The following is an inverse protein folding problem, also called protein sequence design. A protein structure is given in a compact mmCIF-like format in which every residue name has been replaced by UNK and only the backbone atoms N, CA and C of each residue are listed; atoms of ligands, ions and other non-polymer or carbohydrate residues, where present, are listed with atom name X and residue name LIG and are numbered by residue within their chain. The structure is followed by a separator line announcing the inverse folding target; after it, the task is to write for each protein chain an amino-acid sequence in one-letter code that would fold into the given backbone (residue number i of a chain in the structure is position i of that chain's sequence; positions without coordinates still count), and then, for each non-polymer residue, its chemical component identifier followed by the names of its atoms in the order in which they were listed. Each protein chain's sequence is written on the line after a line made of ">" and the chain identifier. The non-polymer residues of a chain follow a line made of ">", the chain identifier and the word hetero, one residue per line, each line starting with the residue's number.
data_IF_245913798940
#
_entry.id   IF_245913798940
#
_cell.length_a   1.000
_cell.length_b   1.000
_cell.length_c   1.000
_cell.angle_alpha   90.00
_cell.angle_beta   90.00
_cell.angle_gamma   90.00
#
_symmetry.space_group_name_H-M   'P 1'
#
loop_
_entity.id
_entity.type
_entity.pdbx_description
1 polymer ?
#
# COMPACT_ATOMS: atom_id res chain seq x y z
N UNK A 1 -19.10 1.35 -22.47
CA UNK A 1 -20.61 1.28 -21.19
C UNK A 1 -20.66 -0.13 -21.18
N UNK A 2 -20.01 -1.10 -20.12
CA UNK A 2 -19.97 -2.29 -19.96
C UNK A 2 -21.17 -2.53 -18.85
N UNK A 3 -22.21 -3.86 -19.57
CA UNK A 3 -23.28 -4.07 -19.30
C UNK A 3 -22.80 -5.14 -18.33
N UNK A 4 -22.73 -5.50 -16.89
CA UNK A 4 -22.79 -6.63 -16.31
C UNK A 4 -24.37 -7.72 -16.03
N UNK A 5 -24.16 -8.28 -16.92
CA UNK A 5 -25.58 -9.21 -16.32
C UNK A 5 -25.21 -9.99 -15.25
N UNK A 6 -25.60 -9.87 -14.06
CA UNK A 6 -25.81 -10.57 -13.32
C UNK A 6 -27.25 -11.31 -13.44
N UNK A 7 -27.09 -12.80 -13.85
CA UNK A 7 -28.10 -13.71 -13.45
C UNK A 7 -29.00 -14.04 -11.86
N UNK A 8 -29.72 -13.31 -11.54
CA UNK A 8 -30.66 -13.40 -10.10
C UNK A 8 -31.29 -14.33 -10.51
N UNK A 9 -30.67 -15.75 -10.08
CA UNK A 9 -31.35 -16.77 -9.56
C UNK A 9 -32.03 -16.39 -8.37
N UNK A 10 -33.44 -16.40 -8.44
CA UNK A 10 -34.48 -16.27 -7.52
C UNK A 10 -34.61 -17.39 -6.51
N UNK A 11 -33.85 -17.75 -5.62
CA UNK A 11 -33.93 -18.70 -4.89
C UNK A 11 -35.05 -18.28 -3.67
N UNK A 12 -36.29 -18.22 -3.20
CA UNK A 12 -36.99 -18.12 -2.15
C UNK A 12 -36.56 -18.54 -0.73
N UNK A 13 -36.35 -17.73 -0.15
CA UNK A 13 -36.32 -17.48 1.47
C UNK A 13 -34.54 -17.75 2.44
N UNK A 14 -34.39 -17.10 2.64
CA UNK A 14 -33.44 -17.13 4.34
C UNK A 14 -32.03 -17.83 3.52
N UNK A 15 -30.97 -16.55 4.08
CA UNK A 15 -29.76 -16.16 4.08
C UNK A 15 -28.88 -16.08 2.59
N UNK A 16 -28.05 -15.69 2.02
CA UNK A 16 -27.49 -15.57 1.03
C UNK A 16 -26.08 -15.92 1.72
N UNK A 17 -25.95 -16.75 1.47
CA UNK A 17 -24.40 -17.18 1.53
C UNK A 17 -23.63 -16.21 1.03
N UNK A 18 -22.59 -15.67 1.78
CA UNK A 18 -22.12 -14.37 1.19
C UNK A 18 -20.73 -15.30 0.59
N UNK A 19 -20.50 -15.83 -0.95
CA UNK A 19 -19.35 -15.81 -1.67
C UNK A 19 -18.41 -14.97 -1.87
N UNK A 20 -17.73 -15.30 -0.47
CA UNK A 20 -16.76 -14.04 -0.46
C UNK A 20 -15.42 -14.87 -1.07
N UNK A 21 -15.38 -13.92 -2.39
CA UNK A 21 -14.08 -13.61 -3.07
C UNK A 21 -12.56 -13.16 -2.55
N UNK A 22 -11.93 -14.48 -1.77
CA UNK A 22 -10.92 -14.32 -0.76
C UNK A 22 -9.80 -14.35 -1.89
N UNK A 23 -9.70 -14.05 -3.34
CA UNK A 23 -8.80 -13.79 -4.05
C UNK A 23 -9.30 -12.60 -5.36
N UNK A 24 -8.72 -11.73 -5.73
CA UNK A 24 -9.56 -10.74 -7.28
C UNK A 24 -8.03 -10.74 -7.31
N UNK A 25 -7.63 -10.78 -8.94
CA UNK A 25 -6.13 -10.39 -9.45
C UNK A 25 -6.75 -9.32 -10.62
N UNK A 26 -6.32 -8.36 -10.74
CA UNK A 26 -6.23 -7.22 -11.79
C UNK A 26 -5.04 -7.04 -12.26
N UNK A 27 -4.79 -7.63 -13.54
CA UNK A 27 -4.60 -7.58 -14.66
C UNK A 27 -4.68 -6.69 -15.87
N UNK A 28 -3.92 -6.21 -16.61
CA UNK A 28 -4.41 -5.54 -17.97
C UNK A 28 -4.41 -6.32 -18.82
N UNK A 29 -5.14 -5.79 -19.72
CA UNK A 29 -6.10 -6.37 -21.01
C UNK A 29 -4.85 -7.04 -21.59
N UNK A 30 -4.61 -7.99 -22.34
CA UNK A 30 -3.68 -8.57 -23.51
C UNK A 30 -1.87 -8.86 -23.58
N UNK A 31 -1.64 -9.71 -22.90
CA UNK A 31 -0.23 -10.35 -23.14
C UNK A 31 -0.69 -11.54 -24.32
N UNK A 32 -0.09 -11.78 -25.33
CA UNK A 32 -0.34 -12.93 -25.91
C UNK A 32 -0.26 -14.60 -25.92
N UNK A 33 -0.27 -15.35 -26.11
CA UNK A 33 -0.35 -16.86 -25.48
C UNK A 33 0.49 -17.43 -25.64
N UNK A 34 1.71 -16.67 -26.13
CA UNK A 34 3.11 -17.40 -25.81
C UNK A 34 4.46 -17.08 -24.67
N UNK A 35 3.88 -16.09 -23.91
CA UNK A 35 4.88 -15.77 -22.85
C UNK A 35 4.59 -16.83 -21.86
N UNK A 36 5.70 -18.19 -21.71
CA UNK A 36 5.82 -18.73 -20.37
C UNK A 36 5.10 -17.89 -19.51
N UNK A 37 4.57 -18.89 -18.24
CA UNK A 37 4.26 -18.39 -17.34
C UNK A 37 4.89 -17.95 -16.38
N UNK A 38 5.69 -16.82 -16.45
CA UNK A 38 7.02 -16.55 -15.82
C UNK A 38 6.98 -16.23 -14.10
N UNK A 39 7.89 -17.17 -13.76
CA UNK A 39 7.71 -17.11 -12.07
C UNK A 39 6.87 -16.21 -11.51
N UNK A 40 6.35 -16.52 -10.45
CA UNK A 40 5.56 -16.03 -9.45
C UNK A 40 6.51 -14.69 -9.12
N UNK A 41 6.46 -13.39 -9.11
CA UNK A 41 6.90 -12.76 -8.85
C UNK A 41 7.19 -12.56 -6.91
N UNK A 42 8.43 -13.67 -7.03
CA UNK A 42 8.83 -13.72 -5.51
C UNK A 42 9.16 -12.67 -4.89
N UNK A 43 8.78 -12.04 -3.77
CA UNK A 43 9.31 -10.59 -3.22
C UNK A 43 10.55 -11.33 -2.38
N UNK A 44 11.49 -12.41 -2.58
CA UNK A 44 12.29 -12.55 -1.91
C UNK A 44 13.69 -11.93 -1.78
N UNK A 45 13.51 -10.70 -2.75
CA UNK A 45 14.71 -9.66 -2.78
C UNK A 45 14.47 -8.41 -2.13
N UNK A 46 13.40 -8.79 -0.79
CA UNK A 46 13.81 -7.38 0.05
C UNK A 46 14.61 -6.63 -0.03
N UNK A 47 15.14 -5.45 -0.74
CA UNK A 47 16.37 -4.89 -0.19
C UNK A 47 16.34 -4.03 1.22
N UNK A 48 15.11 -3.27 1.04
CA UNK A 48 14.91 -2.67 2.19
C UNK A 48 13.38 -2.34 2.70
N UNK A 49 13.72 -2.25 3.88
CA UNK A 49 12.22 -2.29 4.25
C UNK A 49 12.20 -1.38 5.71
N UNK A 50 10.81 -1.03 5.73
CA UNK A 50 10.80 -0.29 6.65
C UNK A 50 8.78 -0.28 7.41
N UNK A 51 8.56 -0.10 8.43
CA UNK A 51 7.46 -0.27 9.24
C UNK A 51 6.79 0.95 9.69
N UNK A 52 5.54 1.84 9.75
CA UNK A 52 5.21 2.70 10.04
C UNK A 52 3.46 2.37 10.24
N UNK A 53 3.05 3.48 11.14
CA UNK A 53 1.58 3.75 10.80
C UNK A 53 0.92 4.03 9.74
N UNK A 54 -0.64 2.86 9.43
CA UNK A 54 -0.85 3.59 8.24
C UNK A 54 -0.89 4.51 8.04
N UNK A 55 -1.72 5.33 8.98
CA UNK A 55 -2.11 6.79 9.01
C UNK A 55 -1.10 7.95 8.60
N UNK A 56 0.34 7.76 8.78
CA UNK A 56 1.59 8.26 8.58
C UNK A 56 1.58 8.08 7.29
N UNK A 57 2.01 6.79 6.65
CA UNK A 57 2.50 6.97 5.10
C UNK A 57 1.30 7.34 4.36
N UNK A 58 -0.02 7.93 5.02
CA UNK A 58 -1.08 8.17 3.96
C UNK A 58 -0.48 9.37 3.86
N UNK A 59 -0.82 9.76 5.65
CA UNK A 59 -0.45 11.55 5.22
C UNK A 59 0.87 12.09 4.59
N UNK A 60 1.57 11.25 4.78
CA UNK A 60 2.77 11.57 3.72
C UNK A 60 2.74 11.30 2.11
N UNK A 61 2.14 10.58 1.36
CA UNK A 61 1.83 10.57 0.45
C UNK A 61 0.36 11.68 0.34
N UNK A 62 -0.10 11.61 0.92
CA UNK A 62 -1.49 12.64 0.69
C UNK A 62 -0.41 14.59 0.54
N UNK A 63 1.04 14.57 1.22
CA UNK A 63 1.11 16.13 1.26
C UNK A 63 1.65 15.89 0.14
N UNK A 64 2.22 15.11 -0.71
CA UNK A 64 2.77 14.67 -1.49
C UNK A 64 2.18 15.26 -3.17
N UNK A 65 0.68 15.31 -2.74
CA UNK A 65 -0.10 16.06 -3.85
C UNK A 65 0.00 17.10 -4.34
N UNK A 66 0.72 17.82 -3.51
CA UNK A 66 0.92 19.47 -4.08
C UNK A 66 1.71 19.83 -5.37
N UNK A 67 3.44 19.36 -5.40
CA UNK A 67 3.95 18.94 -6.18
C UNK A 67 2.74 18.35 -7.42
N UNK A 68 2.06 17.49 -7.52
CA UNK A 68 1.67 16.54 -8.28
C UNK A 68 2.30 16.59 -9.45
N UNK A 69 3.37 15.88 -8.80
CA UNK A 69 4.28 14.97 -9.63
C UNK A 69 4.97 13.44 -9.58
N UNK A 70 5.54 13.02 -9.91
CA UNK A 70 6.32 11.39 -9.47
C UNK A 70 7.12 11.49 -8.39
N UNK A 71 6.62 10.63 -7.67
CA UNK A 71 7.18 10.72 -5.65
C UNK A 71 8.22 9.45 -6.40
N UNK A 72 9.57 10.61 -6.04
CA UNK A 72 10.88 9.62 -5.21
C UNK A 72 11.06 9.25 -4.25
N UNK A 73 11.19 7.88 -3.87
CA UNK A 73 11.45 7.60 -2.87
C UNK A 73 13.38 7.11 -2.82
N UNK A 74 13.88 7.59 -1.81
CA UNK A 74 15.07 7.35 -1.17
C UNK A 74 15.50 6.87 0.13
N UNK A 75 15.91 5.64 0.06
CA UNK A 75 16.61 4.82 1.57
C UNK A 75 17.61 4.60 1.32
N UNK A 76 17.98 5.25 2.56
CA UNK A 76 19.87 4.75 2.87
C UNK A 76 19.55 4.64 4.34
N UNK A 77 20.87 4.06 4.99
CA UNK A 77 21.06 3.59 6.23
C UNK A 77 20.61 4.47 6.92
N UNK A 78 20.95 5.86 7.02
CA UNK A 78 19.75 6.76 8.00
C UNK A 78 19.27 7.83 7.87
N UNK A 79 18.87 7.41 6.36
CA UNK A 79 17.61 8.11 5.60
C UNK A 79 16.75 7.69 4.93
N UNK A 80 15.36 8.06 5.28
CA UNK A 80 14.21 7.65 4.47
C UNK A 80 13.39 8.83 4.29
N UNK A 81 13.30 8.93 3.03
CA UNK A 81 12.73 10.28 2.14
C UNK A 81 11.86 9.83 1.41
N UNK A 82 11.05 11.31 0.80
CA UNK A 82 9.68 10.91 0.27
C UNK A 82 9.75 12.33 -0.83
N UNK A 83 10.23 12.35 -2.23
CA UNK A 83 10.14 13.86 -2.73
C UNK A 83 9.30 13.80 -3.94
N UNK A 84 8.44 14.85 -4.42
CA UNK A 84 8.18 15.17 -5.65
C UNK A 84 8.02 16.03 -5.74
N UNK A 85 8.55 16.45 -7.51
CA UNK A 85 8.34 18.14 -8.24
C UNK A 85 7.98 17.98 -9.00
N UNK A 86 7.18 19.38 -8.98
CA UNK A 86 6.40 19.79 -9.88
C UNK A 86 6.53 21.50 -10.53
N UNK A 87 6.39 21.39 -12.05
CA UNK A 87 6.54 22.44 -12.14
C UNK A 87 6.41 24.40 -12.12
N UNK A 88 5.10 23.89 -11.62
CA UNK A 88 4.04 25.36 -10.98
C UNK A 88 4.39 25.17 -9.30
N UNK A 89 4.71 24.22 -8.85
CA UNK A 89 4.63 24.46 -7.23
C UNK A 89 6.23 24.12 -6.91
N UNK A 90 7.04 23.56 -7.22
CA UNK A 90 8.62 22.99 -7.14
C UNK A 90 8.42 22.34 -6.26
N UNK A 91 9.54 21.95 -5.56
CA UNK A 91 9.85 20.52 -4.63
C UNK A 91 9.76 21.20 -3.45
N UNK A 92 8.86 19.52 -2.78
CA UNK A 92 8.33 19.23 -1.65
C UNK A 92 9.31 18.03 -1.38
N UNK A 93 9.51 17.77 0.03
CA UNK A 93 10.53 16.58 0.61
C UNK A 93 9.87 16.32 1.96
N UNK A 94 9.61 15.29 2.56
CA UNK A 94 9.31 14.79 3.51
C UNK A 94 10.59 13.77 4.33
N UNK A 95 10.93 13.92 4.80
CA UNK A 95 12.20 13.43 5.23
C UNK A 95 11.25 12.39 6.70
N UNK A 96 11.53 11.39 6.63
CA UNK A 96 11.21 9.86 7.75
C UNK A 96 12.02 9.87 8.74
N UNK A 97 11.76 10.16 10.02
CA UNK A 97 12.94 10.10 11.25
C UNK A 97 13.32 8.73 10.85
N UNK A 98 14.84 8.19 11.20
CA UNK A 98 14.69 6.74 10.94
C UNK A 98 15.37 6.36 12.29
N UNK A 99 15.74 7.27 13.30
CA UNK A 99 16.64 7.24 14.48
C UNK A 99 14.89 6.41 15.42
N UNK A 100 15.94 6.10 16.75
CA UNK A 100 14.98 5.63 18.15
C UNK A 100 13.41 6.53 17.94
N UNK A 101 13.51 7.68 17.88
CA UNK A 101 12.59 8.56 18.50
C UNK A 101 11.70 8.79 17.13
N UNK A 102 12.09 8.15 16.24
CA UNK A 102 10.73 8.49 14.95
C UNK A 102 9.61 7.59 14.71
N UNK A 103 8.30 7.82 13.81
CA UNK A 103 7.33 6.81 14.01
C UNK A 103 7.65 5.78 13.62
N UNK A 104 8.53 4.73 12.95
CA UNK A 104 9.20 3.49 12.55
C UNK A 104 9.30 2.52 13.82
N UNK A 105 8.68 1.49 13.52
CA UNK A 105 8.48 0.38 13.99
C UNK A 105 9.61 -0.48 13.57
N UNK A 106 10.25 -0.36 12.56
CA UNK A 106 10.69 -1.32 11.84
C UNK A 106 11.56 0.12 11.01
N UNK A 107 12.86 -0.51 10.78
CA UNK A 107 13.51 0.05 9.65
C UNK A 107 14.76 -0.70 9.20
N UNK A 108 14.91 -1.20 8.01
CA UNK A 108 16.28 -1.72 7.56
C UNK A 108 16.76 -1.55 6.15
N UNK A 109 17.44 -0.84 5.92
CA UNK A 109 18.73 -0.58 4.66
C UNK A 109 19.82 -1.70 4.33
N UNK A 110 19.64 -2.49 3.36
CA UNK A 110 20.70 -3.37 3.23
C UNK A 110 21.91 -2.68 2.00
N UNK A 111 21.06 -2.03 0.61
CA UNK A 111 21.84 -1.25 0.35
C UNK A 111 20.80 0.54 -0.30
N UNK A 112 21.56 1.40 -0.46
CA UNK A 112 21.26 2.30 -0.67
C UNK A 112 20.22 2.36 -2.14
N UNK A 113 18.62 3.27 -2.15
CA UNK A 113 18.04 3.09 -3.07
C UNK A 113 17.45 4.37 -3.43
N UNK A 114 17.28 4.80 -4.60
CA UNK A 114 16.37 5.72 -5.25
C UNK A 114 15.43 5.42 -6.11
N UNK A 115 14.02 5.44 -6.02
CA UNK A 115 13.27 4.41 -7.27
C UNK A 115 12.25 5.72 -7.27
N UNK A 116 11.44 5.59 -8.09
CA UNK A 116 10.22 6.89 -8.77
C UNK A 116 9.16 6.56 -9.24
N UNK A 117 8.07 6.70 -8.54
CA UNK A 117 6.78 5.76 -8.35
C UNK A 117 5.40 7.08 -8.91
N UNK A 118 4.72 6.63 -10.10
CA UNK A 118 2.73 7.50 -9.85
C UNK A 118 2.54 8.17 -8.50
N UNK A 119 2.43 9.17 -8.49
CA UNK A 119 1.76 9.21 -7.10
C UNK A 119 0.55 9.24 -7.46
N UNK A 120 -0.36 9.02 -7.80
CA UNK A 120 -1.76 7.91 -8.16
C UNK A 120 -2.01 6.93 -7.38
N UNK A 121 -0.60 6.35 -8.33
CA UNK A 121 -0.42 4.36 -7.73
C UNK A 121 -0.50 4.60 -6.23
N UNK A 122 0.70 5.07 -5.86
CA UNK A 122 1.16 5.35 -4.47
C UNK A 122 -0.33 5.99 -3.49
N UNK A 123 -1.35 6.96 -4.01
CA UNK A 123 -2.16 7.29 -3.63
C UNK A 123 -3.64 6.22 -3.50
N UNK A 124 -3.59 5.68 -4.33
CA UNK A 124 -4.45 4.55 -4.32
C UNK A 124 -4.05 3.06 -3.64
N UNK A 125 -2.74 2.78 -3.32
CA UNK A 125 -1.94 2.02 -2.65
C UNK A 125 -2.48 2.71 -1.16
N UNK A 126 -2.29 3.82 -0.59
CA UNK A 126 -1.89 4.45 0.62
C UNK A 126 -3.64 4.42 1.29
N UNK A 127 -4.76 4.50 -0.07
CA UNK A 127 -6.39 5.09 0.56
C UNK A 127 -6.94 3.94 1.46
N UNK A 128 -6.54 3.67 2.71
CA UNK A 128 -6.96 2.43 3.31
C UNK A 128 -7.94 3.33 3.84
N UNK A 129 -9.57 3.06 4.47
CA UNK A 129 -10.34 3.38 4.40
C UNK A 129 -10.55 3.99 5.84
N UNK A 130 -11.13 4.82 6.54
CA UNK A 130 -11.24 5.42 7.76
C UNK A 130 -11.93 4.17 8.64
N UNK A 131 -12.51 3.38 8.90
CA UNK A 131 -13.10 2.32 9.23
C UNK A 131 -12.02 1.28 9.76
N UNK A 132 -10.83 1.42 8.73
CA UNK A 132 -9.84 0.61 9.69
C UNK A 132 -8.33 1.61 10.13
N UNK A 133 -8.30 2.26 10.32
CA UNK A 133 -7.24 3.53 10.32
C UNK A 133 -7.60 3.77 11.70
N UNK A 134 -8.71 2.93 12.75
CA UNK A 134 -8.59 3.39 14.11
C UNK A 134 -9.54 4.43 14.42
N UNK A 135 -11.05 4.93 14.29
CA UNK A 135 -11.53 5.98 13.93
C UNK A 135 -12.34 5.97 15.63
N UNK A 136 -12.04 6.88 16.34
CA UNK A 136 -12.65 7.90 16.94
C UNK A 136 -13.33 8.79 16.44
N UNK A 137 -14.41 8.07 16.17
CA UNK A 137 -15.81 9.10 15.30
C UNK A 137 -16.43 9.92 16.36
N UNK A 138 -16.36 11.31 16.53
CA UNK A 138 -17.31 12.10 17.20
C UNK A 138 -18.98 11.58 17.39
N UNK A 139 -19.39 11.19 18.04
CA UNK A 139 -20.86 10.68 18.25
C UNK A 139 -20.80 9.20 18.99
N UNK A 140 -21.45 9.32 20.14
CA UNK A 140 -22.42 8.23 20.53
C UNK A 140 -21.57 7.22 21.62
N UNK A 141 -21.43 7.94 22.68
CA UNK A 141 -21.16 6.56 23.54
C UNK A 141 -21.09 5.41 23.95
N UNK A 142 -20.30 5.37 24.86
CA UNK A 142 -19.94 4.18 25.72
C UNK A 142 -18.92 2.89 25.09
N UNK A 143 -17.89 2.92 26.02
CA UNK A 143 -17.15 1.59 26.03
C UNK A 143 -16.24 1.07 25.29
N UNK A 144 -15.05 1.52 25.50
CA UNK A 144 -14.03 0.28 25.46
C UNK A 144 -13.13 0.19 23.63
N UNK A 145 -13.19 1.44 22.80
CA UNK A 145 -12.63 0.63 22.08
C UNK A 145 -11.01 0.66 22.01
N UNK A 146 -10.59 -0.47 22.08
CA UNK A 146 -9.13 -1.05 21.44
C UNK A 146 -8.46 -0.18 19.99
N UNK A 147 -7.96 1.00 20.30
CA UNK A 147 -7.13 1.70 19.28
C UNK A 147 -6.62 0.97 18.48
N UNK A 148 -6.64 0.51 18.08
CA UNK A 148 -6.01 -0.98 16.73
C UNK A 148 -5.12 0.11 15.71
N UNK A 149 -4.36 0.49 16.22
CA UNK A 149 -3.15 1.13 15.24
C UNK A 149 -2.76 0.46 14.07
N UNK A 150 -3.58 0.23 12.71
CA UNK A 150 -2.99 -0.12 11.48
C UNK A 150 -1.92 0.64 11.04
N UNK A 151 -0.97 -0.93 11.21
CA UNK A 151 0.68 -0.76 10.58
C UNK A 151 0.46 -0.91 9.21
N UNK A 152 1.18 -0.49 8.61
CA UNK A 152 2.00 -0.50 7.05
C UNK A 152 3.23 -1.13 7.12
N UNK A 153 3.77 -1.85 6.52
CA UNK A 153 5.31 -2.77 6.04
C UNK A 153 5.34 -2.05 5.02
N UNK A 154 6.25 -1.55 4.25
CA UNK A 154 6.52 -1.37 2.89
C UNK A 154 7.88 -1.94 2.65
N UNK A 155 8.06 -2.21 1.91
CA UNK A 155 9.62 -3.12 1.22
C UNK A 155 10.08 -2.44 0.17
N UNK A 156 11.36 -2.50 -0.32
CA UNK A 156 11.93 -1.97 -1.52
C UNK A 156 12.38 -3.66 -2.27
N UNK A 157 12.11 -3.61 -3.31
CA UNK A 157 13.39 -4.77 -4.09
C UNK A 157 14.66 -4.32 -4.34
N UNK A 158 15.58 -5.12 -5.14
CA UNK A 158 16.59 -4.63 -5.61
C UNK A 158 16.41 -4.03 -6.82
N UNK A 159 15.36 -4.11 -7.47
CA UNK A 159 14.94 -3.42 -8.84
C UNK A 159 14.05 -2.51 -8.97
N UNK A 160 14.07 -1.97 -7.20
CA UNK A 160 13.05 -1.05 -6.87
C UNK A 160 11.65 -1.16 -7.14
N UNK A 161 11.43 -2.36 -7.16
CA UNK A 161 9.80 -2.93 -7.09
C UNK A 161 9.08 -2.39 -5.14
N UNK A 162 8.10 -1.49 -5.47
CA UNK A 162 7.56 -1.03 -4.22
C UNK A 162 6.29 -2.05 -3.41
N UNK A 163 6.33 -3.05 -2.51
CA UNK A 163 5.78 -3.52 -2.47
C UNK A 163 4.81 -2.70 -0.72
N UNK A 164 3.81 -2.67 -0.30
CA UNK A 164 3.11 -2.03 0.70
C UNK A 164 1.82 -3.07 1.07
N UNK A 165 2.07 -3.24 2.02
CA UNK A 165 1.29 -4.65 3.07
C UNK A 165 0.66 -3.73 4.21
N UNK A 166 -0.66 -3.44 4.17
CA UNK A 166 -1.27 -3.10 5.30
C UNK A 166 -1.88 -3.77 6.05
N UNK A 167 -1.78 -3.77 7.71
CA UNK A 167 -2.00 -5.01 8.18
C UNK A 167 -3.29 -4.70 8.96
N UNK A 168 -4.23 -4.56 8.53
CA UNK A 168 -5.96 -4.32 9.05
C UNK A 168 -6.67 -5.35 9.99
N UNK A 169 -6.51 -4.45 10.92
CA UNK A 169 -7.71 -5.05 11.98
C UNK A 169 -9.11 -4.97 11.73
N UNK A 170 -10.02 -6.27 11.26
CA UNK A 170 -11.01 -6.39 10.91
C UNK A 170 -12.26 -6.20 12.81
N UNK A 171 -13.25 -5.66 12.38
CA UNK A 171 -13.98 -5.36 13.83
C UNK A 171 -14.23 -6.72 14.26
N UNK A 172 -14.74 -7.03 15.44
CA UNK A 172 -14.83 -8.48 15.74
C UNK A 172 -16.75 -8.72 15.12
N UNK A 173 -17.57 -7.75 14.73
CA UNK A 173 -18.74 -7.51 14.55
C UNK A 173 -18.52 -7.74 13.11
N UNK A 174 -17.42 -7.64 12.04
CA UNK A 174 -17.91 -7.93 10.93
C UNK A 174 -16.99 -9.55 10.24
N UNK A 175 -16.43 -10.06 11.46
CA UNK A 175 -16.06 -11.47 10.69
C UNK A 175 -16.30 -12.40 11.79
N UNK A 176 -17.54 -13.42 11.44
CA UNK A 176 -17.30 -14.36 12.68
C UNK A 176 -16.71 -15.32 12.38
N UNK A 177 -15.45 -15.47 12.59
CA UNK A 177 -14.04 -16.52 12.88
C UNK A 177 -14.16 -17.37 14.01
N UNK A 178 -14.67 -18.65 13.90
CA UNK A 178 -14.65 -19.97 14.97
C UNK A 178 -13.51 -19.18 16.27
N UNK A 179 -14.15 -19.57 17.41
CA UNK A 179 -13.84 -18.72 18.57
C UNK A 179 -12.33 -19.35 19.27
N UNK A 180 -12.27 -19.80 18.53
CA UNK A 180 -10.41 -20.67 18.72
C UNK A 180 -8.87 -19.79 18.58
N UNK A 181 -9.30 -18.78 17.52
CA UNK A 181 -8.28 -17.89 17.36
C UNK A 181 -7.47 -16.87 18.00
N UNK A 182 -6.60 -16.69 18.71
CA UNK A 182 -6.21 -15.55 19.14
C UNK A 182 -6.32 -14.30 18.91
N UNK A 183 -5.17 -13.35 19.61
CA UNK A 183 -4.99 -11.73 19.39
C UNK A 183 -5.37 -11.16 18.07
N UNK A 184 -4.56 -12.25 16.97
CA UNK A 184 -4.58 -12.27 15.63
C UNK A 184 -5.42 -12.64 14.52
N UNK A 185 -6.25 -13.21 15.18
CA UNK A 185 -7.29 -13.83 14.32
C UNK A 185 -8.41 -12.93 13.51
N UNK A 186 -8.27 -11.56 13.58
CA UNK A 186 -8.72 -10.66 12.65
C UNK A 186 -7.96 -9.57 12.09
N UNK A 187 -6.65 -9.89 12.08
CA UNK A 187 -5.73 -9.57 11.07
C UNK A 187 -5.38 -9.75 9.82
N UNK A 188 -5.98 -8.80 8.96
CA UNK A 188 -6.12 -8.94 7.48
C UNK A 188 -4.94 -8.06 6.43
N UNK A 189 -4.19 -8.99 6.01
CA UNK A 189 -2.95 -8.01 5.30
C UNK A 189 -3.75 -8.18 3.71
N UNK A 190 -3.33 -6.61 3.17
CA UNK A 190 -3.23 -6.12 1.90
C UNK A 190 -2.41 -5.54 1.18
N UNK A 191 -1.88 -6.12 -0.15
CA UNK A 191 -1.01 -6.41 -0.30
C UNK A 191 -0.84 -5.38 -1.70
N UNK A 192 -0.30 -4.20 -2.27
CA UNK A 192 -0.22 -3.43 -3.14
C UNK A 192 1.35 -3.72 -3.91
N UNK A 193 1.52 -3.66 -5.17
CA UNK A 193 2.59 -4.07 -5.79
C UNK A 193 2.83 -2.87 -6.75
N UNK A 194 3.41 -1.66 -6.82
CA UNK A 194 4.11 -1.03 -7.18
C UNK A 194 4.87 -1.13 -8.51
N UNK A 195 4.79 -1.10 -9.37
CA UNK A 195 6.45 -0.55 -10.34
C UNK A 195 6.84 1.00 -10.45
N UNK A 196 8.54 0.94 -10.41
CA UNK A 196 8.98 1.84 -10.50
C UNK A 196 8.85 2.47 -11.99
N UNK A 197 9.15 3.82 -11.81
CA UNK A 197 8.72 4.60 -13.46
C UNK A 197 10.31 4.35 -13.97
N UNK A 198 9.95 3.78 -14.66
CA UNK A 198 11.83 3.64 -16.13
C UNK A 198 12.34 5.01 -15.71
N UNK A 199 13.55 5.12 -15.69
CA UNK A 199 14.41 6.52 -16.09
C UNK A 199 14.65 6.53 -17.67
N UNK A 200 13.96 7.52 -18.16
CA UNK A 200 14.20 7.48 -19.73
C UNK A 200 15.23 7.79 -19.74
N UNK A 201 16.18 6.81 -20.89
CA UNK A 201 17.56 6.45 -21.16
C UNK A 201 18.06 7.63 -22.02
N UNK A 202 16.98 8.94 -22.05
CA UNK A 202 17.44 9.97 -23.22
C UNK A 202 17.70 10.91 -22.68
N UNK A 203 17.72 11.07 -21.43
CA UNK A 203 17.89 12.81 -20.47
C UNK A 203 19.89 12.86 -20.66
N UNK A 204 20.52 12.23 -21.61
CA UNK A 204 21.85 12.28 -21.46
C UNK A 204 22.28 12.28 -22.69
N UNK A 205 21.48 12.38 -23.81
CA UNK A 205 22.06 12.41 -25.71
C UNK A 205 22.42 13.89 -25.85
N UNK A 206 22.67 14.77 -25.13
CA UNK A 206 22.64 16.23 -25.57
C UNK A 206 23.78 16.45 -25.44
N UNK A 207 24.84 15.63 -24.84
CA UNK A 207 26.08 16.55 -24.47
C UNK A 207 27.50 15.90 -25.57
N UNK A 208 27.53 15.79 -26.36
CA UNK A 208 29.29 15.59 -27.10
C UNK A 208 29.05 16.40 -28.91
#
# INVERSE_FOLDING_TARGET
>A
MLTLELESAKGQGGERELRQCVYAEIAPEMVPEDEERGEEVSFRDEANAFMLPTATLKEIVDDLEWPNGDVLLECDVDMLKFSAHGAEIGDLAVDVDVGATGRLTEFSCAQPSASRYKYRFLKSATAVGGSFLGGGGAGAGGGGGDDTVTMTRVSISNVGFLKIVHLLHLSRGQVSFGAEGGLNAFMVPVTYILHPIEADADEYADEE
#
